data_IF_308102124968
#
_entry.id   IF_308102124968
#
_cell.length_a   1.000
_cell.length_b   1.000
_cell.length_c   1.000
_cell.angle_alpha   90.00
_cell.angle_beta   90.00
_cell.angle_gamma   90.00
#
_symmetry.space_group_name_H-M   'P 1'
#
loop_
_entity.id
_entity.type
_entity.pdbx_description
1 polymer ?
#
# COMPACT_ATOMS: atom_id res chain seq x y z
N UNK A 1 7.59 6.74 -28.82
CA UNK A 1 6.29 7.31 -28.61
C UNK A 1 6.19 7.16 -27.19
N UNK A 2 6.34 8.40 -25.97
CA UNK A 2 6.28 8.22 -24.77
C UNK A 2 5.06 8.58 -24.37
N UNK A 3 4.13 7.45 -23.51
CA UNK A 3 2.73 7.93 -23.99
C UNK A 3 2.84 8.99 -22.10
N UNK A 4 2.47 10.40 -21.65
CA UNK A 4 2.44 10.46 -20.70
C UNK A 4 0.79 10.57 -20.63
N UNK A 5 1.03 9.81 -18.55
CA UNK A 5 -0.41 9.29 -18.25
C UNK A 5 -0.90 11.01 -17.81
N UNK A 6 -1.78 11.67 -18.30
CA UNK A 6 -2.15 12.83 -18.39
C UNK A 6 -3.43 13.03 -19.12
N UNK A 7 -4.52 13.48 -18.65
CA UNK A 7 -6.21 13.31 -19.25
C UNK A 7 -6.89 12.12 -18.93
N UNK A 8 -7.17 11.30 -18.12
CA UNK A 8 -8.11 10.21 -18.39
C UNK A 8 -9.87 11.03 -17.90
N UNK A 9 -10.04 12.49 -17.73
CA UNK A 9 -10.82 12.82 -18.19
C UNK A 9 -11.55 13.65 -19.49
N UNK A 10 -11.33 12.77 -20.20
CA UNK A 10 -11.96 13.64 -21.55
C UNK A 10 -13.54 13.39 -21.08
N UNK A 11 -14.66 14.48 -21.81
CA UNK A 11 -15.36 14.89 -21.27
C UNK A 11 -16.60 13.39 -22.27
N UNK A 12 -17.34 13.07 -21.88
CA UNK A 12 -17.71 11.48 -22.80
C UNK A 12 -17.09 10.00 -21.97
N UNK A 13 -16.25 9.82 -21.38
CA UNK A 13 -15.28 8.89 -20.38
C UNK A 13 -17.17 8.19 -19.99
N UNK A 14 -17.19 6.83 -20.28
CA UNK A 14 -17.74 6.04 -19.82
C UNK A 14 -17.35 5.51 -18.55
N UNK A 15 -18.20 5.29 -17.38
CA UNK A 15 -17.68 4.59 -16.24
C UNK A 15 -18.37 3.36 -15.93
N UNK A 16 -17.47 1.70 -15.54
CA UNK A 16 -18.08 0.97 -15.83
C UNK A 16 -19.00 0.45 -14.64
N UNK A 17 -20.57 0.41 -15.32
CA UNK A 17 -21.21 -0.58 -13.97
C UNK A 17 -21.01 -1.79 -13.27
N UNK A 18 -20.32 -2.33 -12.54
CA UNK A 18 -19.54 -2.85 -11.64
C UNK A 18 -20.95 -3.87 -11.17
N UNK A 19 -22.09 -3.72 -11.21
CA UNK A 19 -23.50 -4.37 -11.00
C UNK A 19 -23.66 -4.77 -12.46
N UNK A 20 -23.58 -4.23 -13.34
CA UNK A 20 -24.72 -4.94 -14.69
C UNK A 20 -23.98 -6.09 -14.87
N UNK A 21 -24.45 -7.08 -15.03
CA UNK A 21 -24.53 -8.29 -15.35
C UNK A 21 -23.78 -8.52 -17.16
N UNK A 22 -23.97 -7.31 -18.01
CA UNK A 22 -23.97 -7.70 -19.39
C UNK A 22 -22.63 -6.96 -19.52
N UNK A 23 -22.24 -5.81 -18.69
CA UNK A 23 -20.79 -5.15 -18.67
C UNK A 23 -19.82 -6.25 -18.23
N UNK A 24 -20.36 -7.03 -16.99
CA UNK A 24 -19.11 -8.03 -16.39
C UNK A 24 -19.43 -9.41 -17.13
N UNK A 25 -20.31 -9.57 -18.15
CA UNK A 25 -19.37 -10.50 -19.20
C UNK A 25 -18.69 -10.30 -20.16
N UNK A 26 -19.15 -9.02 -20.84
CA UNK A 26 -18.21 -8.18 -21.75
C UNK A 26 -16.97 -8.10 -21.27
N UNK A 27 -16.69 -8.11 -20.14
CA UNK A 27 -15.12 -7.43 -19.37
C UNK A 27 -14.66 -8.64 -19.22
N UNK A 28 -15.02 -9.57 -19.11
CA UNK A 28 -14.76 -11.02 -18.80
C UNK A 28 -13.90 -11.65 -20.28
N UNK A 29 -15.14 -11.40 -21.05
CA UNK A 29 -15.13 -12.00 -22.05
C UNK A 29 -13.62 -11.12 -23.15
N UNK A 30 -13.57 -9.89 -23.18
CA UNK A 30 -12.35 -9.51 -23.80
C UNK A 30 -11.10 -9.50 -22.92
N UNK A 31 -11.29 -9.41 -21.94
CA UNK A 31 -9.90 -10.00 -20.95
C UNK A 31 -9.21 -11.14 -21.14
N UNK A 32 -9.67 -12.32 -21.16
CA UNK A 32 -9.59 -13.45 -21.81
C UNK A 32 -8.79 -13.59 -23.14
N UNK A 33 -9.58 -12.84 -23.74
CA UNK A 33 -9.28 -12.78 -25.56
C UNK A 33 -8.12 -11.94 -25.37
N UNK A 34 -7.54 -11.02 -24.57
CA UNK A 34 -6.63 -10.20 -24.27
C UNK A 34 -5.28 -11.24 -23.82
N UNK A 35 -5.42 -11.83 -22.83
CA UNK A 35 -4.94 -12.87 -22.11
C UNK A 35 -4.51 -14.01 -22.87
N UNK A 36 -4.91 -14.46 -24.05
CA UNK A 36 -4.62 -15.32 -24.66
C UNK A 36 -3.51 -14.64 -26.05
N UNK A 37 -3.87 -13.69 -26.44
CA UNK A 37 -3.45 -12.60 -27.12
C UNK A 37 -1.70 -12.65 -27.07
N UNK A 38 -1.34 -12.20 -25.71
CA UNK A 38 -0.37 -11.91 -24.91
C UNK A 38 0.18 -13.23 -24.24
N UNK A 39 -0.13 -14.56 -24.43
CA UNK A 39 0.59 -15.99 -24.67
C UNK A 39 0.78 -16.23 -22.90
N UNK A 40 -0.04 -15.50 -21.86
CA UNK A 40 -0.35 -15.98 -20.84
C UNK A 40 0.98 -15.60 -19.87
N UNK A 41 1.71 -14.50 -20.10
CA UNK A 41 3.14 -14.10 -19.45
C UNK A 41 2.81 -13.22 -18.09
N UNK A 42 1.74 -12.91 -17.44
CA UNK A 42 1.15 -12.29 -16.36
C UNK A 42 0.97 -13.24 -14.95
N UNK A 43 1.55 -12.56 -14.10
CA UNK A 43 0.97 -13.15 -12.75
C UNK A 43 0.10 -12.75 -12.18
N UNK A 44 -0.55 -11.38 -12.68
CA UNK A 44 -1.52 -10.78 -11.93
C UNK A 44 -2.07 -9.20 -13.35
N UNK A 45 -3.54 -9.07 -12.78
CA UNK A 45 -4.12 -8.16 -13.57
C UNK A 45 -4.48 -7.22 -12.62
N UNK A 46 -3.57 -5.58 -12.89
CA UNK A 46 -4.27 -4.68 -12.13
C UNK A 46 -5.12 -3.77 -12.71
N UNK A 47 -5.98 -3.45 -11.83
CA UNK A 47 -7.21 -2.52 -12.46
C UNK A 47 -7.11 -1.16 -11.53
N UNK A 48 -7.02 -0.40 -12.73
CA UNK A 48 -6.65 1.36 -12.46
C UNK A 48 -7.71 2.28 -12.36
N UNK A 49 -7.77 3.03 -11.47
CA UNK A 49 -9.20 3.66 -11.33
C UNK A 49 -10.23 3.21 -10.36
N UNK A 50 -10.08 2.75 -9.44
CA UNK A 50 -10.57 1.77 -8.54
C UNK A 50 -10.97 2.94 -7.16
N UNK A 51 -12.74 3.05 -7.56
CA UNK A 51 -13.05 3.93 -6.83
C UNK A 51 -14.22 3.01 -6.06
N UNK A 52 -14.27 3.14 -4.48
CA UNK A 52 -14.90 2.42 -3.50
C UNK A 52 -16.02 3.27 -3.30
N UNK A 53 -16.41 4.42 -3.20
CA UNK A 53 -17.20 5.40 -2.76
C UNK A 53 -17.77 6.74 -3.57
N UNK A 54 -19.20 6.67 -3.42
CA UNK A 54 -19.80 7.81 -4.56
C UNK A 54 -18.97 9.19 -4.52
N UNK A 55 -18.02 9.75 -3.03
CA UNK A 55 -17.23 10.99 -3.24
C UNK A 55 -15.76 10.93 -3.72
N UNK A 56 -15.36 9.85 -4.20
CA UNK A 56 -14.43 9.36 -4.64
C UNK A 56 -14.85 9.38 -6.37
N UNK A 57 -15.76 8.38 -6.58
CA UNK A 57 -16.30 8.48 -8.07
C UNK A 57 -16.70 9.91 -8.31
N UNK A 58 -17.71 10.78 -7.94
CA UNK A 58 -17.90 12.30 -8.44
C UNK A 58 -16.79 13.02 -8.42
N UNK A 59 -15.52 13.25 -7.32
CA UNK A 59 -14.84 13.83 -7.22
C UNK A 59 -13.83 13.66 -8.43
N UNK A 60 -13.54 12.70 -8.93
CA UNK A 60 -12.63 12.19 -9.97
C UNK A 60 -13.39 12.76 -11.19
N UNK A 61 -14.21 11.96 -11.51
CA UNK A 61 -15.50 11.40 -13.09
C UNK A 61 -16.26 13.02 -13.20
N UNK A 62 -15.94 14.28 -12.31
CA UNK A 62 -17.28 15.22 -12.47
C UNK A 62 -18.47 14.41 -13.08
N UNK A 63 -18.95 13.04 -12.44
CA UNK A 63 -20.28 13.51 -13.00
C UNK A 63 -21.22 12.75 -11.58
N UNK A 64 -22.22 12.75 -12.05
CA UNK A 64 -23.47 12.48 -10.86
C UNK A 64 -23.52 11.49 -10.21
N UNK A 65 -23.33 10.93 -9.14
CA UNK A 65 -23.25 9.38 -8.81
C UNK A 65 -24.74 8.88 -9.20
N UNK A 66 -23.96 7.26 -9.30
CA UNK A 66 -25.02 6.26 -10.13
C UNK A 66 -26.27 6.35 -9.81
N UNK A 67 -26.84 6.25 -10.42
CA UNK A 67 -28.83 6.11 -9.95
C UNK A 67 -29.00 4.77 -9.16
N UNK A 68 -28.23 3.84 -9.36
CA UNK A 68 -28.41 2.42 -9.14
C UNK A 68 -28.16 2.17 -7.58
N UNK A 69 -27.17 3.01 -7.30
CA UNK A 69 -26.68 2.78 -6.18
C UNK A 69 -26.75 4.50 -4.90
N UNK A 70 -27.98 3.80 -3.97
CA UNK A 70 -28.02 4.62 -3.16
C UNK A 70 -27.21 5.29 -2.20
N UNK A 71 -26.17 4.31 -1.69
CA UNK A 71 -25.13 4.21 -0.72
C UNK A 71 -23.73 3.55 -1.24
N UNK A 72 -22.70 3.99 -0.24
CA UNK A 72 -21.75 3.52 -0.80
C UNK A 72 -21.75 2.10 -0.25
N UNK A 73 -22.12 1.75 0.40
CA UNK A 73 -22.44 0.17 0.59
C UNK A 73 -22.92 -0.83 -0.51
N UNK A 74 -24.01 -0.29 -1.02
CA UNK A 74 -24.67 -1.10 -2.33
C UNK A 74 -23.66 -0.90 -3.33
N UNK A 75 -22.78 0.24 -3.69
CA UNK A 75 -22.09 0.20 -4.64
C UNK A 75 -20.57 -1.00 -4.46
N UNK A 76 -19.85 -0.69 -3.11
CA UNK A 76 -19.14 -1.67 -2.44
C UNK A 76 -19.41 -3.01 -2.59
N UNK A 77 -20.63 -3.31 -2.50
CA UNK A 77 -21.49 -4.66 -2.92
C UNK A 77 -21.29 -5.05 -4.35
N UNK A 78 -21.62 -4.00 -4.98
CA UNK A 78 -21.49 -4.19 -6.68
C UNK A 78 -19.83 -4.73 -6.86
N UNK A 79 -19.30 -3.92 -6.49
CA UNK A 79 -17.58 -4.15 -6.61
C UNK A 79 -17.19 -5.75 -5.97
N UNK A 80 -17.57 -6.15 -5.23
CA UNK A 80 -17.20 -7.53 -4.57
C UNK A 80 -17.97 -8.45 -5.39
N UNK A 81 -19.18 -8.25 -5.99
CA UNK A 81 -19.86 -9.57 -6.71
C UNK A 81 -19.34 -9.23 -7.85
N UNK A 82 -18.89 -8.36 -8.43
CA UNK A 82 -18.04 -8.26 -9.69
C UNK A 82 -16.80 -9.39 -9.65
N UNK A 83 -16.22 -8.61 -8.77
CA UNK A 83 -14.70 -9.78 -9.08
C UNK A 83 -15.07 -11.31 -8.49
N UNK A 84 -15.90 -11.24 -7.43
CA UNK A 84 -16.88 -12.54 -7.00
C UNK A 84 -17.19 -13.86 -8.72
N UNK A 85 -17.61 -12.94 -9.67
CA UNK A 85 -18.64 -13.49 -10.70
C UNK A 85 -17.32 -13.46 -11.83
N UNK A 86 -16.17 -12.51 -11.80
CA UNK A 86 -15.68 -12.24 -12.88
C UNK A 86 -14.41 -13.50 -12.98
N UNK A 87 -13.57 -13.29 -11.61
CA UNK A 87 -12.17 -14.59 -11.37
C UNK A 87 -12.54 -15.66 -11.42
N UNK A 88 -14.35 -16.19 -11.27
CA UNK A 88 -14.29 -17.53 -11.71
C UNK A 88 -13.96 -17.42 -13.32
N UNK A 89 -13.95 -17.00 -14.13
CA UNK A 89 -14.08 -16.45 -15.42
C UNK A 89 -12.56 -16.39 -15.88
N UNK A 90 -11.63 -15.87 -14.96
CA UNK A 90 -10.37 -15.55 -15.59
C UNK A 90 -9.34 -15.78 -14.66
N UNK A 91 -8.13 -16.80 -14.87
CA UNK A 91 -7.40 -17.34 -14.26
C UNK A 91 -6.18 -16.76 -13.65
N UNK A 92 -6.08 -15.48 -13.55
CA UNK A 92 -5.12 -14.36 -13.50
C UNK A 92 -5.97 -13.63 -11.46
N UNK A 93 -5.23 -13.45 -10.69
CA UNK A 93 -5.58 -12.16 -9.52
C UNK A 93 -5.83 -11.39 -10.14
N UNK A 94 -6.70 -10.77 -9.76
CA UNK A 94 -6.52 -9.38 -9.67
C UNK A 94 -6.28 -8.26 -8.46
N UNK A 95 -5.58 -7.21 -9.09
CA UNK A 95 -4.73 -6.28 -7.81
C UNK A 95 -5.65 -4.85 -8.36
N UNK A 96 -6.52 -4.34 -7.40
CA UNK A 96 -7.35 -3.27 -7.43
C UNK A 96 -6.66 -2.27 -6.93
N UNK A 97 -6.52 -1.14 -7.63
CA UNK A 97 -5.86 0.26 -7.24
C UNK A 97 -6.74 1.00 -6.71
N UNK A 98 -7.05 0.61 -5.42
CA UNK A 98 -8.69 1.47 -4.35
C UNK A 98 -7.36 2.88 -4.04
N UNK A 99 -8.77 3.99 -4.54
CA UNK A 99 -8.25 5.34 -4.27
C UNK A 99 -8.21 5.70 -2.67
N UNK A 100 -7.05 6.63 -2.27
CA UNK A 100 -7.35 6.75 -0.98
C UNK A 100 -8.09 7.37 -0.10
N UNK A 101 -9.19 8.24 -0.87
CA UNK A 101 -10.54 8.37 -0.19
C UNK A 101 -10.84 7.47 -0.13
N UNK A 102 -11.66 6.20 -0.61
CA UNK A 102 -12.05 5.53 -0.52
C UNK A 102 -11.36 4.47 0.59
N UNK A 103 -10.07 4.23 0.50
CA UNK A 103 -9.21 3.88 1.82
C UNK A 103 -9.63 4.14 3.69
N UNK A 104 -9.82 5.33 3.75
CA UNK A 104 -10.13 6.86 4.69
C UNK A 104 -11.20 6.47 5.13
N UNK A 105 -12.61 6.77 4.10
CA UNK A 105 -13.84 6.59 4.70
C UNK A 105 -14.39 5.31 5.11
N UNK A 106 -13.84 4.45 4.28
CA UNK A 106 -13.79 2.85 4.43
C UNK A 106 -13.31 1.67 4.64
N UNK A 107 -12.18 1.85 5.71
CA UNK A 107 -11.08 1.21 5.83
C UNK A 107 -11.88 -0.74 5.74
N UNK A 108 -13.08 -0.85 5.88
CA UNK A 108 -13.31 -2.22 5.91
C UNK A 108 -13.60 -2.93 4.51
N UNK A 109 -13.69 -2.03 3.73
CA UNK A 109 -13.88 -2.19 1.96
C UNK A 109 -12.26 -2.80 1.83
N UNK A 110 -11.66 -1.98 2.19
CA UNK A 110 -10.23 -2.30 1.27
C UNK A 110 -10.20 -3.96 1.95
N UNK A 111 -10.08 -4.63 3.25
CA UNK A 111 -9.52 -5.88 3.49
C UNK A 111 -10.82 -6.98 2.51
N UNK A 112 -11.64 -6.09 2.39
CA UNK A 112 -13.21 -7.36 2.21
C UNK A 112 -12.56 -6.89 0.24
N UNK A 113 -12.10 -6.12 -0.30
CA UNK A 113 -12.40 -5.62 -2.04
C UNK A 113 -10.93 -6.59 -2.01
N UNK A 114 -10.04 -6.13 -1.21
CA UNK A 114 -8.38 -7.51 -1.46
C UNK A 114 -8.77 -8.92 -1.27
N UNK A 115 -9.86 -9.39 -0.69
CA UNK A 115 -10.24 -10.63 -0.82
C UNK A 115 -10.97 -11.37 -2.00
N UNK A 116 -11.78 -10.15 -2.28
CA UNK A 116 -12.79 -10.73 -3.24
C UNK A 116 -12.00 -10.53 -5.32
N UNK A 117 -10.90 -9.60 -5.02
CA UNK A 117 -9.93 -9.36 -6.22
C UNK A 117 -8.96 -10.73 -6.40
N UNK A 118 -8.59 -10.98 -5.12
CA UNK A 118 -7.48 -11.51 -5.00
C UNK A 118 -5.70 -10.78 -4.56
N UNK A 119 -6.13 -9.54 -4.61
CA UNK A 119 -4.87 -8.66 -4.16
C UNK A 119 -5.56 -7.22 -4.43
N UNK A 120 -4.45 -6.17 -3.36
CA UNK A 120 -5.42 -4.83 -3.64
C UNK A 120 -4.05 -3.83 -4.10
N UNK A 121 -4.00 -2.71 -4.41
CA UNK A 121 -2.51 -1.91 -4.55
C UNK A 121 -3.85 -0.68 -4.02
N UNK A 122 -2.52 0.10 -3.20
CA UNK A 122 -3.05 1.71 -2.39
C UNK A 122 -1.96 2.35 -3.14
N UNK A 123 -2.55 3.53 -3.22
CA UNK A 123 -1.85 4.53 -4.09
C UNK A 123 -1.87 5.89 -3.01
N UNK A 124 -0.84 5.50 -2.04
CA UNK A 124 -1.17 6.42 -0.56
C UNK A 124 0.12 6.09 0.21
N UNK A 125 -0.05 7.39 0.89
CA UNK A 125 1.36 7.67 1.68
C UNK A 125 0.94 6.98 3.33
N UNK A 126 1.50 6.62 3.25
CA UNK A 126 1.76 6.60 5.83
C UNK A 126 1.69 8.22 5.59
N UNK A 127 2.22 8.95 5.18
CA UNK A 127 1.56 10.49 5.29
C UNK A 127 0.77 11.26 5.02
N UNK A 128 0.11 10.69 4.31
CA UNK A 128 -1.06 11.63 4.19
C UNK A 128 -2.20 11.40 5.06
N UNK A 129 -2.14 9.70 5.75
CA UNK A 129 -2.94 9.39 6.45
C UNK A 129 -2.30 9.54 8.35
N UNK A 130 -3.39 10.28 8.72
CA UNK A 130 -3.47 10.71 9.90
C UNK A 130 -3.54 9.46 10.70
N UNK A 131 -2.47 9.39 11.98
CA UNK A 131 -2.90 8.56 12.73
C UNK A 131 -3.82 6.99 13.08
N UNK A 132 -4.67 7.92 13.01
CA UNK A 132 -6.25 6.81 13.16
C UNK A 132 -6.37 6.00 11.95
N UNK A 133 -5.96 6.85 11.16
CA UNK A 133 -6.31 6.12 9.47
C UNK A 133 -5.24 5.23 9.08
N UNK A 134 -4.23 5.54 9.20
CA UNK A 134 -3.24 4.54 9.13
C UNK A 134 -3.40 3.24 10.40
N UNK A 135 -3.50 3.87 11.58
CA UNK A 135 -3.90 2.36 12.58
C UNK A 135 -5.42 1.58 12.06
N UNK A 136 -6.55 2.18 11.15
CA UNK A 136 -7.62 1.71 10.40
C UNK A 136 -7.22 0.74 9.49
N UNK A 137 -6.28 0.96 8.58
CA UNK A 137 -5.53 0.38 7.46
C UNK A 137 -4.55 -0.37 8.42
N UNK A 138 -4.01 -0.70 9.41
CA UNK A 138 -3.37 -1.85 9.71
C UNK A 138 -3.94 -3.29 10.41
N UNK A 139 -5.03 -2.82 10.68
CA UNK A 139 -6.04 -3.55 11.49
C UNK A 139 -7.02 -4.19 10.23
N UNK A 140 -7.10 -3.38 9.40
CA UNK A 140 -7.44 -4.21 8.11
C UNK A 140 -6.60 -5.52 6.72
N UNK A 141 -5.70 -4.51 7.44
CA UNK A 141 -4.27 -6.04 6.66
C UNK A 141 -4.41 -7.00 7.45
N UNK A 142 -4.11 -6.76 8.43
CA UNK A 142 -4.50 -7.71 9.74
C UNK A 142 -5.78 -9.05 9.03
N UNK A 143 -6.43 -8.64 8.74
CA UNK A 143 -7.64 -9.60 8.08
C UNK A 143 -7.18 -9.93 6.81
N UNK A 144 -6.66 -9.36 6.09
CA UNK A 144 -6.57 -10.20 4.76
C UNK A 144 -5.54 -11.13 4.52
N UNK A 145 -6.05 -12.56 4.49
CA UNK A 145 -5.05 -13.37 4.39
C UNK A 145 -3.72 -13.38 3.47
N UNK A 146 -2.76 -14.50 4.47
CA UNK A 146 -1.45 -13.91 3.86
C UNK A 146 -0.79 -14.38 1.97
N UNK A 147 -1.63 -14.71 1.69
CA UNK A 147 -1.66 -15.14 0.51
C UNK A 147 -2.40 -14.33 -0.76
N UNK A 148 -2.89 -13.39 -0.35
CA UNK A 148 -4.07 -12.38 -1.15
C UNK A 148 -2.71 -10.96 -0.94
N UNK A 149 -2.72 -10.48 -2.53
CA UNK A 149 -1.50 -9.60 -2.69
C UNK A 149 -1.81 -8.31 -2.01
N UNK A 150 -0.92 -7.30 -1.46
CA UNK A 150 -1.40 -6.13 -1.12
C UNK A 150 -0.02 -5.23 -1.78
N UNK A 151 -0.03 -4.58 -2.44
CA UNK A 151 0.77 -3.60 -3.23
C UNK A 151 0.44 -2.08 -2.36
N UNK A 152 1.80 -1.47 -2.01
CA UNK A 152 1.73 -0.13 -1.93
C UNK A 152 2.56 0.64 -3.07
N UNK A 153 1.99 1.54 -3.38
CA UNK A 153 2.73 2.15 -4.60
C UNK A 153 2.79 3.83 -3.81
N UNK A 154 3.82 4.16 -3.23
CA UNK A 154 4.13 5.05 -3.01
C UNK A 154 4.50 6.39 -3.81
N UNK A 155 3.96 7.26 -4.54
CA UNK A 155 4.64 8.34 -5.09
C UNK A 155 5.11 9.35 -4.14
N UNK A 156 6.07 10.19 -4.74
CA UNK A 156 6.13 11.22 -3.79
C UNK A 156 4.76 13.02 -4.15
N UNK A 157 4.41 13.47 -3.39
CA UNK A 157 3.72 14.35 -3.62
C UNK A 157 4.54 15.26 -4.69
N UNK A 158 3.72 16.23 -5.13
CA UNK A 158 4.95 16.92 -5.83
C UNK A 158 5.77 18.19 -5.19
N UNK A 159 7.55 18.03 -4.96
CA UNK A 159 8.61 18.40 -4.86
C UNK A 159 9.36 17.76 -3.55
N UNK A 160 8.76 16.53 -3.82
CA UNK A 160 9.65 15.33 -2.74
C UNK A 160 10.77 14.29 -3.51
N UNK A 161 11.07 14.67 -4.96
CA UNK A 161 11.78 13.62 -5.25
C UNK A 161 13.39 13.83 -4.66
N UNK A 162 13.84 12.86 -4.94
CA UNK A 162 14.90 12.90 -4.02
C UNK A 162 14.74 13.10 -2.29
N UNK A 163 14.30 13.23 -2.21
CA UNK A 163 13.85 12.95 -0.67
C UNK A 163 14.09 11.54 0.10
N UNK A 164 15.29 11.69 1.02
CA UNK A 164 15.48 10.14 1.25
C UNK A 164 14.77 9.89 2.65
N UNK A 165 14.76 10.69 3.68
CA UNK A 165 13.72 10.71 4.76
C UNK A 165 12.42 10.18 4.64
N UNK A 166 11.71 10.58 3.42
CA UNK A 166 10.27 10.61 3.13
C UNK A 166 10.29 9.55 2.25
N UNK A 167 11.55 8.84 1.48
CA UNK A 167 11.41 7.32 1.45
C UNK A 167 11.65 6.06 2.14
N UNK A 168 12.40 6.69 3.34
CA UNK A 168 12.62 5.51 4.10
C UNK A 168 11.53 5.45 5.11
N UNK A 169 11.19 6.50 5.32
CA UNK A 169 9.40 7.16 6.44
C UNK A 169 8.26 5.82 5.53
N UNK A 170 8.19 6.15 4.32
CA UNK A 170 7.49 5.11 3.65
C UNK A 170 7.50 3.42 3.40
N UNK A 171 9.21 3.58 3.30
CA UNK A 171 9.38 1.91 3.21
C UNK A 171 9.36 1.49 4.64
N UNK A 172 9.64 1.94 6.10
CA UNK A 172 9.23 1.49 7.11
C UNK A 172 8.39 1.56 7.72
N UNK A 173 7.20 2.40 7.10
CA UNK A 173 5.94 2.19 7.26
C UNK A 173 5.26 0.70 6.61
N UNK A 174 5.77 0.28 5.60
CA UNK A 174 5.52 -0.57 4.81
C UNK A 174 6.00 -1.92 5.54
N UNK A 175 7.25 -1.95 6.52
CA UNK A 175 7.62 -2.95 7.32
C UNK A 175 7.01 -3.27 8.33
N UNK A 176 5.91 -2.64 8.59
CA UNK A 176 5.42 -2.41 9.68
C UNK A 176 3.67 -3.57 9.39
N UNK A 177 4.04 -4.28 8.47
CA UNK A 177 3.05 -5.42 7.96
C UNK A 177 3.57 -6.47 7.02
N UNK A 178 4.58 -6.16 5.72
CA UNK A 178 5.36 -6.72 4.87
C UNK A 178 6.08 -8.13 6.16
N UNK A 179 6.20 -8.96 5.69
CA UNK A 179 6.11 -10.39 6.51
C UNK A 179 6.49 -11.04 4.86
N UNK A 180 7.15 -12.58 5.69
CA UNK A 180 8.09 -13.57 4.79
C UNK A 180 7.34 -14.17 4.09
N UNK A 181 6.06 -14.54 4.84
CA UNK A 181 5.18 -15.22 4.48
C UNK A 181 3.92 -14.71 4.11
N UNK A 182 4.10 -13.27 3.96
CA UNK A 182 2.59 -12.50 2.87
C UNK A 182 3.06 -12.05 1.40
N UNK A 183 2.23 -12.25 0.72
CA UNK A 183 2.33 -11.43 0.06
C UNK A 183 2.21 -10.07 -0.58
N UNK A 184 3.58 -9.06 0.08
CA UNK A 184 3.36 -8.12 0.22
C UNK A 184 4.25 -7.33 -0.53
N UNK A 185 3.94 -6.11 -1.20
CA UNK A 185 5.11 -5.63 -2.43
C UNK A 185 4.76 -4.01 -2.27
N UNK A 186 6.17 -3.59 -2.41
CA UNK A 186 6.04 -2.10 -1.96
C UNK A 186 7.03 -1.45 -3.36
N UNK A 187 6.43 -0.66 -3.89
CA UNK A 187 7.29 0.11 -5.00
C UNK A 187 7.22 1.95 -4.54
N UNK A 188 7.95 2.51 -5.25
CA UNK A 188 8.39 3.62 -4.96
C UNK A 188 9.03 4.53 -5.90
N UNK A 189 8.18 5.48 -6.20
CA UNK A 189 8.06 6.68 -7.91
C UNK A 189 8.23 7.52 -7.63
N UNK A 190 9.37 8.34 -7.96
CA UNK A 190 9.91 9.68 -7.62
C UNK A 190 9.69 9.89 -8.81
N UNK A 191 8.35 11.04 -8.86
CA UNK A 191 7.84 11.89 -9.30
C UNK A 191 7.14 11.32 -10.47
N UNK A 192 7.69 12.08 -11.90
CA UNK A 192 6.72 10.96 -13.03
C UNK A 192 7.73 9.68 -13.90
N UNK A 193 6.32 8.57 -14.46
CA UNK A 193 6.84 7.42 -14.74
C UNK A 193 8.18 7.01 -15.29
N UNK A 194 8.97 7.99 -15.39
CA UNK A 194 10.30 7.93 -16.62
C UNK A 194 11.38 8.56 -15.42
N UNK A 195 11.52 8.48 -13.71
CA UNK A 195 12.66 8.42 -13.24
C UNK A 195 13.27 7.68 -12.50
N UNK A 196 14.58 7.11 -12.63
CA UNK A 196 15.30 6.11 -12.22
C UNK A 196 14.63 5.83 -10.53
N UNK A 197 14.89 4.84 -9.96
CA UNK A 197 14.14 4.51 -8.92
C UNK A 197 15.53 4.26 -8.14
N UNK A 198 15.80 5.04 -7.01
CA UNK A 198 16.62 4.86 -6.00
C UNK A 198 16.62 3.75 -4.86
N UNK A 199 17.68 3.12 -5.22
CA UNK A 199 17.98 2.37 -4.37
C UNK A 199 18.81 2.29 -2.86
N UNK A 200 18.50 2.30 -1.90
CA UNK A 200 18.58 2.43 -0.25
C UNK A 200 19.30 1.83 0.13
N UNK A 201 19.76 1.77 1.23
CA UNK A 201 21.47 0.26 1.45
C UNK A 201 19.92 -0.11 2.52
N UNK A 202 19.29 0.61 3.46
CA UNK A 202 18.17 -0.12 3.91
C UNK A 202 17.50 -1.14 3.27
N UNK A 203 17.28 -1.32 2.34
CA UNK A 203 16.38 -1.89 1.28
C UNK A 203 17.03 -3.36 1.67
N UNK A 204 18.73 -3.25 1.84
CA UNK A 204 19.93 -4.83 1.37
C UNK A 204 19.44 -5.49 2.77
N UNK A 205 19.01 -4.67 3.68
CA UNK A 205 19.28 -4.76 5.31
C UNK A 205 18.95 -6.57 5.52
N UNK A 206 19.54 -7.36 6.24
CA UNK A 206 18.76 -9.04 6.39
C UNK A 206 17.80 -8.21 8.14
N UNK A 207 16.94 -7.71 8.22
CA UNK A 207 16.25 -7.44 9.27
C UNK A 207 15.87 -9.10 10.02
N UNK A 208 16.18 -10.32 9.42
CA UNK A 208 15.69 -11.28 9.97
C UNK A 208 13.81 -11.76 10.07
N UNK A 209 13.63 -12.76 10.54
CA UNK A 209 12.21 -13.00 10.51
C UNK A 209 11.26 -12.22 11.51
N UNK A 210 9.92 -11.89 10.96
CA UNK A 210 9.38 -10.94 11.86
C UNK A 210 8.56 -11.55 13.03
N UNK A 211 9.17 -11.02 14.29
CA UNK A 211 8.21 -11.38 15.86
C UNK A 211 6.84 -11.04 16.05
N UNK A 212 6.01 -10.89 15.06
CA UNK A 212 4.51 -9.96 15.59
C UNK A 212 4.48 -9.16 14.55
N UNK A 213 3.25 -9.26 15.21
CA UNK A 213 2.34 -7.63 14.49
C UNK A 213 2.90 -6.25 14.70
N UNK A 214 3.12 -5.40 14.28
CA UNK A 214 3.31 -4.05 14.42
C UNK A 214 2.12 -4.01 15.58
N UNK A 215 2.51 -3.12 16.84
CA UNK A 215 2.24 -2.40 18.07
C UNK A 215 1.86 -1.37 17.94
N UNK A 216 1.05 -0.52 18.67
CA UNK A 216 1.38 0.80 19.40
C UNK A 216 2.10 0.78 20.30
N UNK A 217 3.14 1.96 20.67
CA UNK A 217 3.35 1.92 21.85
C UNK A 217 3.79 3.63 21.93
N UNK A 218 2.86 4.20 23.58
CA UNK A 218 3.18 5.84 23.49
C UNK A 218 2.78 6.27 22.01
N UNK A 219 1.80 5.95 20.87
CA UNK A 219 1.68 6.55 20.15
C UNK A 219 2.73 6.34 18.54
N UNK A 220 3.11 5.55 18.82
CA UNK A 220 4.46 5.50 17.48
C UNK A 220 4.07 3.52 17.84
N UNK A 221 4.35 3.42 16.21
CA UNK A 221 4.22 1.93 15.64
C UNK A 221 5.36 1.06 15.35
N UNK A 222 5.42 0.24 16.23
CA UNK A 222 6.48 -0.89 16.35
C UNK A 222 6.74 -1.80 16.06
N UNK A 223 7.50 -2.06 15.08
CA UNK A 223 7.68 -3.80 14.87
C UNK A 223 8.91 -3.97 15.02
N UNK A 224 8.41 -5.43 15.39
CA UNK A 224 9.81 -6.02 15.69
C UNK A 224 10.16 -7.37 14.97
N UNK A 225 11.70 -7.60 14.72
CA UNK A 225 12.03 -8.18 13.71
C UNK A 225 13.62 -9.06 14.95
N UNK A 226 14.01 -9.85 14.22
CA UNK A 226 15.57 -10.81 14.73
C UNK A 226 16.33 -9.82 15.10
N UNK A 227 16.60 -8.91 13.97
CA UNK A 227 17.74 -8.47 13.59
C UNK A 227 17.69 -6.92 13.89
N UNK A 228 16.58 -6.33 13.68
CA UNK A 228 15.75 -4.89 14.07
C UNK A 228 14.43 -4.49 14.48
N UNK A 229 14.38 -2.85 15.15
CA UNK A 229 13.40 -2.66 15.32
C UNK A 229 12.56 -1.55 14.29
N UNK A 230 11.47 -1.43 13.76
CA UNK A 230 11.44 -0.61 13.16
C UNK A 230 10.33 0.30 13.99
N UNK A 231 10.52 1.76 14.35
CA UNK A 231 9.42 2.83 14.45
C UNK A 231 8.92 3.81 14.09
N UNK A 232 8.14 3.73 14.02
CA UNK A 232 7.37 4.92 12.53
C UNK A 232 6.43 5.61 13.84
N UNK A 233 6.49 7.07 13.15
CA UNK A 233 5.60 7.88 14.16
C UNK A 233 4.58 8.49 13.11
N UNK A 234 3.91 8.12 12.87
CA UNK A 234 2.55 8.65 11.59
C UNK A 234 2.16 10.05 12.41
N UNK A 235 2.07 10.75 13.69
CA UNK A 235 1.46 12.19 13.80
C UNK A 235 1.91 12.90 13.18
N UNK A 236 1.44 14.04 12.67
CA UNK A 236 1.28 14.86 11.79
C UNK A 236 2.15 15.98 12.87
N UNK A 237 2.03 16.06 13.94
CA UNK A 237 2.40 17.72 14.74
C UNK A 237 3.00 17.33 15.90
N UNK A 238 3.17 15.91 16.28
CA UNK A 238 3.71 15.54 18.03
C UNK A 238 4.65 14.89 17.73
N UNK A 239 5.80 15.49 18.13
CA UNK A 239 7.06 14.46 18.69
C UNK A 239 6.80 13.19 19.41
N UNK A 240 7.31 12.29 19.16
CA UNK A 240 7.37 11.19 20.51
C UNK A 240 8.42 10.26 20.49
N UNK A 241 8.52 10.28 21.82
CA UNK A 241 10.03 9.37 22.22
C UNK A 241 9.63 7.85 21.78
N UNK A 242 10.67 7.71 21.29
CA UNK A 242 11.10 5.85 21.04
C UNK A 242 11.72 5.43 22.34
N UNK A 243 10.99 4.96 23.48
CA UNK A 243 12.05 4.85 24.44
C UNK A 243 12.45 2.85 24.70
N UNK A 244 13.77 2.99 25.66
CA UNK A 244 14.42 1.72 25.42
C UNK A 244 13.63 0.45 25.79
N UNK A 245 13.88 -0.64 24.52
CA UNK A 245 12.87 -1.95 25.09
C UNK A 245 14.38 -2.27 25.13
N UNK A 246 14.00 -3.71 26.32
CA UNK A 246 15.07 -4.44 26.77
C UNK A 246 15.55 -5.50 25.69
N UNK A 247 16.82 -5.48 25.85
CA UNK A 247 17.67 -6.53 25.19
C UNK A 247 18.90 -6.21 24.29
N UNK A 248 20.08 -5.15 25.15
CA UNK A 248 20.92 -4.59 24.28
C UNK A 248 21.48 -3.84 24.07
N UNK A 249 22.42 -2.84 23.32
CA UNK A 249 23.34 -2.02 22.69
C UNK A 249 22.68 -1.82 21.53
N UNK A 250 22.07 -1.08 21.32
CA UNK A 250 21.30 -0.54 19.84
C UNK A 250 22.28 0.36 18.78
N UNK A 251 22.12 0.17 17.53
CA UNK A 251 22.54 1.06 16.45
C UNK A 251 21.82 0.87 14.99
N UNK A 252 22.60 2.24 14.90
CA UNK A 252 22.17 2.98 13.47
C UNK A 252 22.60 1.87 12.35
N UNK A 253 21.42 2.32 10.90
CA UNK A 253 22.44 1.62 9.71
C UNK A 253 23.37 1.74 9.76
N UNK A 254 24.22 2.74 9.97
CA UNK A 254 25.50 2.44 9.21
C UNK A 254 26.64 1.86 10.81
N UNK A 255 26.04 1.27 11.41
CA UNK A 255 26.61 0.31 12.70
C UNK A 255 26.57 1.48 13.57
N UNK A 256 26.51 2.65 13.60
CA UNK A 256 27.55 3.33 15.12
C UNK A 256 26.18 3.03 16.32
N UNK A 257 26.91 3.08 17.20
CA UNK A 257 25.88 3.12 18.61
C UNK A 257 24.93 4.53 18.55
N UNK A 258 23.82 4.31 19.09
CA UNK A 258 22.37 4.54 19.13
C UNK A 258 22.00 4.91 20.71
N UNK A 259 21.92 5.64 21.12
CA UNK A 259 21.45 6.09 22.85
C UNK A 259 19.82 6.19 22.60
N UNK A 260 19.71 5.41 23.44
CA UNK A 260 17.62 5.64 23.63
C UNK A 260 17.53 5.86 25.12
N UNK A 261 16.33 7.41 24.87
CA UNK A 261 15.40 7.05 23.92
C UNK A 261 15.64 7.88 22.31
N UNK A 262 15.17 7.95 21.98
CA UNK A 262 15.47 8.84 20.11
C UNK A 262 14.24 9.96 20.16
N UNK A 263 13.93 10.77 19.76
CA UNK A 263 13.19 11.40 19.69
C UNK A 263 12.68 11.17 18.39
N UNK A 264 11.45 11.04 17.47
CA UNK A 264 11.04 10.57 16.36
C UNK A 264 9.93 12.16 15.94
N UNK A 265 10.39 12.97 15.44
CA UNK A 265 9.55 14.15 14.81
C UNK A 265 8.20 13.47 13.82
N UNK A 266 7.75 14.44 13.92
CA UNK A 266 6.10 14.24 13.02
C UNK A 266 6.77 13.54 11.70
N UNK A 267 5.89 12.59 11.34
CA UNK A 267 6.54 12.02 10.12
C UNK A 267 7.90 11.74 9.63
N UNK A 268 8.28 10.95 10.96
CA UNK A 268 9.49 10.38 10.72
C UNK A 268 9.16 8.80 11.17
N UNK A 269 10.42 7.95 11.11
CA UNK A 269 10.67 6.89 11.04
C UNK A 269 11.98 6.18 11.36
N UNK A 270 12.37 5.03 11.78
CA UNK A 270 13.95 4.86 12.39
C UNK A 270 13.62 3.27 11.99
N UNK A 271 15.04 2.88 12.38
CA UNK A 271 15.41 1.60 11.66
C UNK A 271 16.30 1.52 12.73
N UNK A 272 15.89 0.84 14.30
CA UNK A 272 17.07 0.61 15.28
C UNK A 272 17.57 -0.99 15.28
N UNK A 273 18.86 -1.34 14.57
CA UNK A 273 19.62 -2.29 14.31
C UNK A 273 20.16 -2.97 15.75
N UNK A 274 20.07 -4.31 16.11
CA UNK A 274 20.05 -4.79 16.98
C UNK A 274 21.38 -5.56 17.16
N UNK A 275 21.70 -6.31 15.61
CA UNK A 275 23.00 -6.62 15.50
C UNK A 275 23.94 -6.23 14.21
N UNK A 276 24.62 -5.32 14.42
CA UNK A 276 25.57 -5.00 13.31
C UNK A 276 26.01 -5.62 12.45
N UNK A 277 26.55 -6.89 12.83
CA UNK A 277 27.30 -8.24 12.13
C UNK A 277 26.38 -8.21 11.03
N UNK A 278 25.20 -8.04 11.09
CA UNK A 278 24.48 -8.37 9.40
C UNK A 278 24.63 -7.14 8.79
N UNK A 279 24.84 -6.21 9.16
CA UNK A 279 25.19 -5.02 8.26
C UNK A 279 25.99 -5.35 7.40
N UNK A 280 27.30 -5.94 8.14
CA UNK A 280 28.87 -6.56 7.45
C UNK A 280 28.91 -7.38 6.05
N UNK A 281 27.82 -8.49 6.13
CA UNK A 281 27.31 -9.06 5.20
C UNK A 281 26.62 -8.70 3.69
N UNK A 282 26.03 -7.54 3.88
CA UNK A 282 25.63 -6.52 2.69
C UNK A 282 26.61 -6.20 1.74
N UNK A 283 28.37 -6.35 1.89
CA UNK A 283 29.11 -6.13 1.13
C UNK A 283 29.45 -4.56 1.63
N UNK A 284 29.45 -3.97 2.56
CA UNK A 284 30.15 -2.79 3.33
C UNK A 284 31.97 -2.95 3.45
#
# INVERSE_FOLDING_TARGET
MTGSGGELSNAGTYWPDPGNVQWQEFFAKKLNKLLLELGGRWDAILIDDFFGTQEAQTGFTNTAPWANYQTDAAYQNAWIEFFTNVRKKIPFPFVANLDGVSVTLTPDFFSRLAIAAGGIEMETYPEEYPIEDFRRILEEIKKIPKNVRIHVNSKPSPGWAGNVDKTLFAYYSFLLFADRDREAYWTYKEGVSDIPHYWFKEFDLNLGDSLGDAKEINNLFVRMFENAIVVVNTDNENAHDFERLDGGPFYDVAGNPMTLPITLEPRSAVLVVKNPTELIRTGL
#
